data_IF_908500543000
#
_entry.id   IF_908500543000
#
_cell.length_a   1.000
_cell.length_b   1.000
_cell.length_c   1.000
_cell.angle_alpha   90.00
_cell.angle_beta   90.00
_cell.angle_gamma   90.00
#
_symmetry.space_group_name_H-M   'P 1'
#
loop_
_entity.id
_entity.type
_entity.pdbx_description
1 polymer ?
#
# COMPACT_ATOMS: atom_id res chain seq x y z
N UNK A 1 -3.60 -18.68 13.64
CA UNK A 1 -2.77 -17.69 13.77
C UNK A 1 -3.51 -16.04 13.21
N UNK A 2 -3.51 -15.23 14.06
CA UNK A 2 -3.94 -13.72 13.59
C UNK A 2 -2.95 -13.05 12.48
N UNK A 3 -3.63 -13.36 11.25
CA UNK A 3 -2.35 -12.60 9.94
C UNK A 3 -3.06 -11.06 9.73
N UNK A 4 -1.92 -10.57 8.85
CA UNK A 4 -2.08 -9.53 8.31
C UNK A 4 -1.43 -9.72 6.70
N UNK A 5 -2.00 -9.12 5.82
CA UNK A 5 -1.52 -8.59 4.35
C UNK A 5 -1.23 -7.33 4.60
N UNK A 6 -0.05 -6.80 4.00
CA UNK A 6 0.64 -5.25 3.89
C UNK A 6 0.30 -4.86 2.49
N UNK A 7 0.02 -3.93 1.84
CA UNK A 7 -0.02 -3.80 0.26
C UNK A 7 0.72 -2.32 0.37
N UNK A 8 2.23 -2.37 0.20
CA UNK A 8 2.68 -0.83 0.44
C UNK A 8 2.99 -0.49 -0.77
N UNK A 9 2.52 1.11 -1.03
CA UNK A 9 2.89 1.94 -2.15
C UNK A 9 2.57 1.84 -3.53
N UNK A 10 1.58 0.77 -3.79
CA UNK A 10 1.30 0.30 -5.04
C UNK A 10 -0.16 1.51 -5.58
N UNK A 11 0.34 2.49 -5.63
CA UNK A 11 0.22 3.91 -5.94
C UNK A 11 0.21 4.50 -7.47
N UNK A 12 -0.88 5.78 -8.06
CA UNK A 12 -0.56 6.16 -9.11
C UNK A 12 0.59 7.03 -9.00
N UNK A 13 1.27 8.18 -8.03
CA UNK A 13 2.66 8.34 -7.84
C UNK A 13 3.86 7.69 -8.50
N UNK A 14 3.46 6.76 -8.24
CA UNK A 14 4.78 6.05 -8.82
C UNK A 14 4.67 6.07 -10.57
N UNK A 15 3.24 5.27 -10.92
CA UNK A 15 2.81 5.44 -12.18
C UNK A 15 2.95 6.75 -13.05
N UNK A 16 3.13 8.08 -12.55
CA UNK A 16 3.44 9.38 -12.61
C UNK A 16 4.68 9.46 -13.04
N UNK A 17 5.67 9.08 -12.61
CA UNK A 17 7.09 9.03 -12.95
C UNK A 17 7.82 8.60 -14.71
N UNK A 18 8.19 9.62 -14.59
CA UNK A 18 8.90 9.12 -16.07
C UNK A 18 9.86 8.04 -16.88
N UNK A 19 9.79 7.69 -15.64
CA UNK A 19 10.78 6.12 -15.96
C UNK A 19 9.79 4.49 -15.50
N UNK A 20 8.41 4.53 -15.02
CA UNK A 20 7.96 3.49 -14.60
C UNK A 20 7.79 2.76 -15.36
N UNK A 21 7.85 2.47 -16.66
CA UNK A 21 7.38 1.44 -17.97
C UNK A 21 8.96 0.99 -17.70
N UNK A 22 9.71 1.97 -17.64
CA UNK A 22 11.30 0.99 -18.16
C UNK A 22 11.38 -0.17 -16.47
N UNK A 23 10.88 0.13 -15.70
CA UNK A 23 11.28 -0.49 -14.12
C UNK A 23 10.16 -0.82 -13.21
N UNK A 24 8.90 -1.22 -14.22
CA UNK A 24 8.30 -2.17 -12.96
C UNK A 24 7.81 -3.09 -13.78
N UNK A 25 6.98 -3.93 -12.62
CA UNK A 25 6.25 -5.14 -13.39
C UNK A 25 4.86 -4.50 -13.48
N UNK A 26 4.71 -4.41 -15.32
CA UNK A 26 3.25 -3.84 -15.34
C UNK A 26 2.24 -4.53 -15.09
N UNK A 27 2.08 -5.85 -14.05
CA UNK A 27 0.99 -6.70 -14.02
C UNK A 27 1.19 -6.67 -12.38
N UNK A 28 1.82 -5.81 -11.55
CA UNK A 28 1.88 -5.59 -10.34
C UNK A 28 0.42 -5.99 -9.35
N UNK A 29 -0.44 -4.93 -9.81
CA UNK A 29 -1.56 -4.63 -9.49
C UNK A 29 -2.20 -5.96 -9.56
N UNK A 30 -2.09 -6.71 -10.55
CA UNK A 30 -2.86 -8.13 -10.96
C UNK A 30 -2.85 -9.17 -9.58
N UNK A 31 -1.18 -9.18 -10.19
CA UNK A 31 -0.49 -9.99 -8.95
C UNK A 31 -0.99 -9.74 -7.24
N UNK A 32 -1.16 -7.99 -6.90
CA UNK A 32 -1.52 -7.66 -5.90
C UNK A 32 -3.11 -7.83 -5.56
N UNK A 33 -4.05 -7.51 -6.64
CA UNK A 33 -5.09 -7.86 -6.38
C UNK A 33 -5.15 -9.82 -6.18
N UNK A 34 -4.46 -10.45 -6.72
CA UNK A 34 -4.45 -11.96 -6.54
C UNK A 34 -4.41 -12.50 -4.75
N UNK A 35 -3.19 -11.36 -4.49
CA UNK A 35 -2.93 -12.03 -3.08
C UNK A 35 -4.04 -11.42 -1.47
N UNK A 36 -4.67 -10.29 -2.27
CA UNK A 36 -5.91 -9.88 -1.45
C UNK A 36 -6.93 -10.46 -1.88
N UNK A 37 -7.48 -10.85 -2.90
CA UNK A 37 -8.49 -12.17 -2.62
C UNK A 37 -8.01 -13.29 -1.96
N UNK A 38 -6.96 -13.60 -2.00
CA UNK A 38 -6.62 -15.06 -1.05
C UNK A 38 -6.89 -14.62 0.61
N UNK A 39 -5.79 -13.20 1.18
CA UNK A 39 -6.36 -12.72 2.39
C UNK A 39 -7.56 -12.85 2.98
N UNK A 40 -8.49 -12.37 1.75
CA UNK A 40 -9.91 -11.82 2.31
C UNK A 40 -10.64 -13.23 2.31
N UNK A 41 -10.15 -14.11 1.37
CA UNK A 41 -11.04 -15.45 1.79
C UNK A 41 -10.17 -16.18 3.11
N UNK A 42 -9.19 -16.05 3.31
CA UNK A 42 -8.68 -16.37 4.75
C UNK A 42 -8.93 -16.11 6.04
N UNK A 43 -9.79 -14.48 6.06
CA UNK A 43 -10.38 -14.29 7.02
C UNK A 43 -9.21 -12.72 7.68
N UNK A 44 -7.73 -12.98 6.84
CA UNK A 44 -6.64 -12.06 6.97
C UNK A 44 -6.91 -10.59 6.88
N UNK A 45 -6.76 -9.83 7.73
CA UNK A 45 -6.91 -8.23 7.60
C UNK A 45 -5.89 -7.74 6.50
N UNK A 46 -6.47 -7.35 5.54
CA UNK A 46 -5.78 -6.23 4.44
C UNK A 46 -5.61 -4.90 4.65
N UNK A 47 -4.18 -4.59 4.72
CA UNK A 47 -3.70 -2.97 5.24
C UNK A 47 -3.13 -2.60 3.67
N UNK A 48 -3.84 -1.23 3.41
CA UNK A 48 -3.24 0.04 2.41
C UNK A 48 -2.18 0.54 3.02
N UNK A 49 -0.99 0.74 2.42
CA UNK A 49 -0.12 2.03 3.17
C UNK A 49 0.47 3.04 1.50
N UNK A 50 0.10 3.59 1.81
CA UNK A 50 0.97 4.99 0.69
C UNK A 50 1.66 6.16 1.06
N UNK A 51 2.50 5.80 -0.08
CA UNK A 51 3.65 6.79 0.32
C UNK A 51 2.69 8.67 -0.04
N UNK A 52 3.29 9.74 0.58
CA UNK A 52 2.97 11.20 0.39
C UNK A 52 4.39 12.15 1.19
N UNK A 53 4.33 12.91 0.26
CA UNK A 53 5.39 14.17 0.48
C UNK A 53 4.44 15.22 0.36
N UNK A 54 3.77 15.64 1.44
CA UNK A 54 3.07 17.05 1.47
C UNK A 54 4.10 18.15 1.20
N UNK A 55 3.59 19.05 0.14
CA UNK A 55 4.66 20.34 -0.02
C UNK A 55 5.89 20.28 -1.17
N UNK A 56 5.64 18.79 -1.46
CA UNK A 56 6.66 18.39 -2.27
C UNK A 56 6.91 19.44 -3.66
N UNK A 57 5.69 19.16 -4.13
CA UNK A 57 5.28 19.71 -5.50
C UNK A 57 5.74 18.91 -6.45
N UNK A 58 5.77 17.71 -6.34
CA UNK A 58 6.06 16.71 -7.15
C UNK A 58 4.61 15.51 -7.00
N UNK A 59 4.98 14.53 -7.97
CA UNK A 59 3.97 13.05 -7.84
C UNK A 59 3.41 12.70 -6.61
N UNK A 60 4.35 12.75 -5.77
CA UNK A 60 4.14 12.34 -4.18
C UNK A 60 3.07 13.48 -3.25
N UNK A 61 3.08 14.64 -3.93
CA UNK A 61 2.22 15.61 -3.59
C UNK A 61 1.02 15.03 -3.24
N UNK A 62 -0.13 15.02 -2.12
CA UNK A 62 -1.19 14.43 -2.40
C UNK A 62 -2.51 15.99 -3.10
N UNK A 63 -1.71 17.32 -2.60
CA UNK A 63 -2.23 17.82 -3.56
C UNK A 63 -2.39 17.77 -5.07
N UNK A 64 -1.24 17.05 -5.98
CA UNK A 64 -1.46 17.05 -7.22
C UNK A 64 -2.30 15.67 -7.26
N UNK A 65 -3.06 14.63 -6.65
CA UNK A 65 -4.16 13.86 -6.80
C UNK A 65 -3.47 12.07 -7.37
N UNK A 66 -2.29 12.44 -7.57
CA UNK A 66 -1.93 10.77 -7.61
C UNK A 66 -1.50 10.29 -6.57
N UNK A 67 -1.60 10.33 -5.22
CA UNK A 67 -1.56 9.68 -3.89
C UNK A 67 -2.57 8.94 -3.84
N UNK A 68 -2.89 7.59 -4.79
CA UNK A 68 -4.07 7.25 -4.48
C UNK A 68 -3.70 5.61 -5.18
N UNK A 69 -4.03 4.50 -4.75
CA UNK A 69 -3.89 3.65 -5.22
C UNK A 69 -4.19 3.48 -6.61
N UNK A 70 -3.63 2.77 -7.52
CA UNK A 70 -3.63 2.27 -8.78
C UNK A 70 -5.26 1.85 -9.20
N UNK A 71 -5.51 2.91 -10.47
CA UNK A 71 -6.99 2.42 -10.25
C UNK A 71 -7.26 0.99 -10.71
N UNK A 72 -6.53 -0.45 -10.86
CA UNK A 72 -7.04 -1.30 -11.22
C UNK A 72 -7.18 -2.41 -9.76
N UNK A 73 -7.14 -0.80 -8.26
CA UNK A 73 -6.43 -2.08 -7.45
C UNK A 73 -7.84 -2.21 -6.68
N UNK A 74 -8.65 -3.23 -6.23
CA UNK A 74 -10.06 -3.43 -5.38
C UNK A 74 -9.81 -3.09 -3.88
N UNK A 75 -9.74 -1.90 -3.48
CA UNK A 75 -10.07 -1.57 -1.98
C UNK A 75 -11.25 -2.04 -1.73
N UNK A 76 -11.46 -2.89 -0.36
CA UNK A 76 -13.17 -3.25 0.30
C UNK A 76 -13.02 -2.11 1.37
N UNK A 77 -14.61 -1.86 1.87
CA UNK A 77 -14.63 -1.12 2.88
C UNK A 77 -14.75 -1.49 3.66
N UNK A 78 -14.19 -0.81 4.50
CA UNK A 78 -13.42 -0.70 5.78
C UNK A 78 -11.83 -1.63 6.03
N UNK A 79 -11.80 -1.77 5.05
CA UNK A 79 -10.07 -2.04 5.23
C UNK A 79 -9.40 -0.95 5.41
N UNK A 80 -8.34 -0.96 6.24
CA UNK A 80 -7.48 0.27 6.27
C UNK A 80 -6.55 0.81 5.38
N UNK A 81 -6.54 2.03 5.04
CA UNK A 81 -5.73 2.85 4.10
C UNK A 81 -4.92 3.98 4.89
N UNK A 82 -3.68 3.70 5.12
CA UNK A 82 -2.41 4.50 5.70
C UNK A 82 -1.54 5.44 4.74
N UNK A 83 -1.56 6.54 5.41
CA UNK A 83 -0.12 7.14 4.52
C UNK A 83 0.94 7.45 5.08
N UNK A 84 2.10 7.28 4.71
CA UNK A 84 3.21 7.44 5.37
C UNK A 84 4.32 8.32 4.96
N UNK A 85 4.94 9.29 5.54
CA UNK A 85 5.96 10.45 5.29
C UNK A 85 7.23 9.89 5.58
N UNK A 86 7.37 8.42 5.40
CA UNK A 86 8.92 7.63 5.82
C UNK A 86 8.97 6.57 4.61
N UNK A 87 10.26 6.04 4.49
CA UNK A 87 10.11 4.99 3.93
C UNK A 87 9.52 3.79 4.66
N UNK A 88 10.14 4.10 6.24
CA UNK A 88 9.20 3.13 6.99
C UNK A 88 7.63 3.00 7.01
N UNK A 89 6.77 1.75 6.95
CA UNK A 89 5.34 2.39 7.03
C UNK A 89 5.25 2.60 8.63
N UNK A 90 5.89 2.09 9.37
CA UNK A 90 5.83 2.08 11.05
C UNK A 90 5.77 3.23 11.66
N UNK A 91 7.08 3.95 10.99
CA UNK A 91 7.86 5.75 11.68
C UNK A 91 6.68 6.66 11.75
N UNK A 92 6.00 6.66 10.23
CA UNK A 92 5.09 7.77 10.83
C UNK A 92 3.63 7.54 10.48
N UNK A 93 3.17 6.57 11.01
CA UNK A 93 2.15 6.09 11.01
C UNK A 93 1.29 5.65 12.21
N UNK A 94 -0.24 4.97 12.33
CA UNK A 94 -0.46 3.89 13.54
C UNK A 94 -0.63 2.62 13.09
N UNK A 95 0.57 2.28 11.93
CA UNK A 95 0.22 0.34 12.11
C UNK A 95 0.77 -0.42 12.74
N UNK A 96 1.31 0.20 13.67
CA UNK A 96 1.99 -1.03 14.62
C UNK A 96 0.59 -0.59 15.45
N UNK A 97 0.23 0.15 15.60
CA UNK A 97 -0.89 0.29 17.24
C UNK A 97 -1.89 -0.69 16.33
N UNK A 98 -2.47 -0.41 15.13
CA UNK A 98 -3.42 -1.39 14.74
C UNK A 98 -3.70 -2.64 14.42
N UNK A 99 -2.04 -2.91 14.13
CA UNK A 99 -1.85 -4.77 13.99
C UNK A 99 -1.59 -5.54 15.66
N UNK A 100 -1.19 -4.51 16.77
CA UNK A 100 -1.67 -4.95 18.33
C UNK A 100 -3.01 -5.05 18.05
N UNK A 101 -3.50 -4.03 18.45
CA UNK A 101 -4.84 -4.17 18.89
C UNK A 101 -5.78 -4.79 18.16
N UNK A 102 -5.29 -5.56 16.71
CA UNK A 102 -5.89 -6.90 15.96
C UNK A 102 -5.49 -7.84 16.00
N UNK A 103 -4.07 -7.91 17.36
CA UNK A 103 -3.57 -8.87 17.70
C UNK A 103 -2.84 -9.32 16.53
N UNK A 104 -2.62 -9.43 15.59
CA UNK A 104 -1.71 -9.67 14.67
C UNK A 104 -0.07 -9.93 14.68
N UNK A 105 -0.10 -11.48 14.36
CA UNK A 105 1.36 -11.80 14.85
C UNK A 105 2.31 -12.56 13.45
N UNK A 106 1.75 -12.29 12.07
CA UNK A 106 2.14 -12.75 10.91
C UNK A 106 1.79 -11.76 9.83
N UNK A 107 2.53 -11.48 9.40
CA UNK A 107 3.04 -10.19 8.32
C UNK A 107 3.15 -10.84 7.33
N UNK A 108 2.54 -11.32 5.51
CA UNK A 108 2.59 -10.81 4.37
C UNK A 108 2.96 -9.65 3.58
N UNK A 109 3.44 -9.42 3.02
CA UNK A 109 4.36 -7.55 2.66
C UNK A 109 4.17 -7.86 1.20
N UNK A 110 3.94 -7.11 0.33
CA UNK A 110 4.06 -6.84 -1.29
C UNK A 110 4.20 -5.56 -1.58
N UNK A 111 4.09 -4.59 -2.40
CA UNK A 111 4.11 -3.64 -2.59
C UNK A 111 5.48 -2.93 -3.57
N UNK A 112 5.27 -1.57 -3.54
CA UNK A 112 6.74 -1.20 -4.34
C UNK A 112 7.49 -0.28 -3.15
N UNK A 113 8.78 0.10 -3.39
CA UNK A 113 9.66 -0.61 -4.33
C UNK A 113 10.50 -1.96 -3.30
N UNK A 114 10.81 -3.10 -4.22
CA UNK A 114 11.15 -3.95 -3.34
C UNK A 114 12.94 -3.64 -2.45
N UNK A 115 13.76 -2.39 -2.64
CA UNK A 115 14.69 -1.98 -2.41
C UNK A 115 14.79 -1.14 -1.08
#
# INVERSE_FOLDING_TARGET
>A
MTRALIVIDVQESFRARPLWETTSDLKIADRVNRLVRLARRSGDLVVWVLHSEPGSGDVFDPALGHVRLMEELERADGEPLIHKTSHNAFTTTNLRQLLTERGIRELTVCGIRTE
#
